data_IF_565316020596
#
_entry.id   IF_565316020596
#
_cell.length_a   1.000
_cell.length_b   1.000
_cell.length_c   1.000
_cell.angle_alpha   90.00
_cell.angle_beta   90.00
_cell.angle_gamma   90.00
#
_symmetry.space_group_name_H-M   'P 1'
#
loop_
_entity.id
_entity.type
_entity.pdbx_description
1 polymer ?
#
# COMPACT_ATOMS: atom_id res chain seq x y z
N UNK A 1 14.29 4.71 28.88
CA UNK A 1 14.54 3.66 29.73
C UNK A 1 12.93 2.98 30.00
N UNK A 2 12.13 3.10 29.44
CA UNK A 2 10.69 2.05 29.85
C UNK A 2 9.89 1.60 28.77
N UNK A 3 10.09 0.21 28.24
CA UNK A 3 9.07 0.20 27.51
C UNK A 3 8.66 0.04 26.36
N UNK A 4 9.01 -0.03 24.81
CA UNK A 4 8.65 -0.40 23.87
C UNK A 4 8.38 -1.64 23.82
N UNK A 5 7.14 -2.37 24.33
CA UNK A 5 6.71 -3.57 24.12
C UNK A 5 5.31 -3.98 24.03
N UNK A 6 4.87 -4.36 22.59
CA UNK A 6 3.37 -4.67 22.27
C UNK A 6 2.25 -3.89 22.30
N UNK A 7 1.57 -3.17 21.19
CA UNK A 7 0.79 -4.23 20.58
C UNK A 7 0.91 -4.18 19.11
N UNK A 8 1.11 -5.32 18.31
CA UNK A 8 0.85 -6.32 17.46
C UNK A 8 0.04 -7.52 18.29
N UNK A 9 -1.01 -8.00 17.48
CA UNK A 9 -2.12 -9.02 17.66
C UNK A 9 -3.03 -8.36 18.72
N UNK A 10 -4.26 -8.36 18.47
CA UNK A 10 -5.66 -8.34 18.50
C UNK A 10 -5.40 -9.81 19.32
N UNK A 11 -5.91 -9.84 20.36
CA UNK A 11 -6.10 -11.01 21.45
C UNK A 11 -7.68 -11.61 21.05
N UNK A 12 -7.32 -12.92 21.05
CA UNK A 12 -8.43 -13.68 20.90
C UNK A 12 -9.27 -13.90 22.10
N UNK A 13 -10.73 -13.91 22.24
CA UNK A 13 -11.74 -14.22 22.84
C UNK A 13 -12.03 -15.67 22.30
N UNK A 14 -11.83 -16.94 23.25
CA UNK A 14 -12.19 -18.60 23.49
C UNK A 14 -13.01 -18.11 24.27
N UNK A 15 -14.44 -18.16 23.64
CA UNK A 15 -15.87 -19.14 24.10
C UNK A 15 -15.79 -20.04 23.62
N UNK A 16 -15.64 -21.07 24.71
CA UNK A 16 -16.31 -22.41 24.67
C UNK A 16 -17.88 -22.25 25.24
N UNK A 17 -18.24 -22.77 24.00
CA UNK A 17 -19.87 -23.45 24.61
C UNK A 17 -19.98 -24.43 23.10
N UNK A 18 -19.98 -25.53 23.51
CA UNK A 18 -21.24 -25.93 24.56
C UNK A 18 -21.73 -27.42 23.51
N UNK A 19 -21.00 -29.08 23.84
CA UNK A 19 -22.20 -30.24 23.32
C UNK A 19 -23.39 -29.61 23.90
N UNK A 20 -24.12 -29.54 22.35
CA UNK A 20 -25.75 -30.49 22.70
C UNK A 20 -25.59 -31.44 21.71
N UNK A 21 -26.22 -32.86 22.04
CA UNK A 21 -26.55 -34.08 21.25
C UNK A 21 -28.05 -33.72 21.22
N UNK A 22 -28.69 -33.61 19.73
CA UNK A 22 -30.11 -33.84 19.28
C UNK A 22 -30.12 -34.53 17.85
N UNK A 23 -30.55 -35.69 18.20
CA UNK A 23 -30.95 -36.95 17.06
C UNK A 23 -32.14 -36.27 16.50
N UNK A 24 -31.96 -36.09 15.36
CA UNK A 24 -33.08 -36.05 14.50
C UNK A 24 -33.02 -36.26 12.51
N UNK A 25 -33.32 -37.64 12.40
CA UNK A 25 -33.46 -37.81 10.88
C UNK A 25 -34.59 -37.09 9.87
N UNK A 26 -33.57 -36.64 9.19
CA UNK A 26 -34.84 -36.47 7.98
C UNK A 26 -33.70 -36.17 6.28
N UNK A 27 -34.41 -36.76 5.31
CA UNK A 27 -33.85 -36.73 3.87
C UNK A 27 -32.20 -35.55 3.33
N UNK A 28 -31.43 -36.12 3.06
CA UNK A 28 -30.13 -35.22 2.86
C UNK A 28 -30.97 -34.95 1.20
N UNK A 29 -31.73 -33.58 1.09
CA UNK A 29 -31.67 -33.02 -0.14
C UNK A 29 -30.32 -31.94 0.02
N UNK A 30 -29.29 -32.35 -0.70
CA UNK A 30 -28.32 -31.47 -0.71
C UNK A 30 -28.30 -30.06 -1.39
N UNK A 31 -29.03 -29.13 -1.21
CA UNK A 31 -29.15 -27.70 -1.79
C UNK A 31 -27.44 -27.19 -1.56
N UNK A 32 -27.28 -27.41 -2.53
CA UNK A 32 -25.61 -26.76 -3.07
C UNK A 32 -26.46 -25.25 -2.90
N UNK A 33 -26.05 -24.71 -1.88
CA UNK A 33 -26.68 -23.04 -1.62
C UNK A 33 -25.73 -22.69 -2.61
N UNK A 34 -26.18 -22.12 -3.65
CA UNK A 34 -25.52 -21.31 -5.20
C UNK A 34 -24.86 -20.39 -3.80
N UNK A 35 -23.04 -20.32 -4.32
CA UNK A 35 -22.67 -18.97 -3.74
C UNK A 35 -22.69 -17.95 -4.67
N UNK A 36 -23.87 -16.97 -4.40
CA UNK A 36 -23.69 -15.91 -5.16
C UNK A 36 -22.66 -15.08 -5.57
N UNK A 37 -22.34 -14.99 -6.82
CA UNK A 37 -20.91 -14.11 -7.46
C UNK A 37 -21.44 -13.21 -7.36
N UNK A 38 -20.45 -12.17 -7.45
CA UNK A 38 -20.71 -10.42 -7.51
C UNK A 38 -20.45 -10.36 -9.40
N UNK A 39 -21.50 -9.50 -9.83
CA UNK A 39 -21.48 -9.20 -11.32
C UNK A 39 -20.05 -8.20 -11.85
N UNK A 40 -19.03 -8.99 -12.61
CA UNK A 40 -18.30 -8.11 -13.12
C UNK A 40 -18.27 -7.57 -14.49
N UNK A 41 -19.30 -6.24 -14.48
CA UNK A 41 -19.86 -5.58 -15.29
C UNK A 41 -19.43 -4.39 -14.65
N UNK A 42 -18.42 -3.82 -13.86
CA UNK A 42 -18.45 -2.43 -13.54
C UNK A 42 -17.43 -1.71 -14.66
N UNK A 43 -17.61 -0.41 -14.93
CA UNK A 43 -17.06 0.31 -16.45
C UNK A 43 -16.01 1.68 -15.48
N UNK A 44 -14.71 0.69 -15.61
CA UNK A 44 -13.49 1.02 -14.95
C UNK A 44 -13.68 2.48 -16.56
N UNK A 45 -13.16 3.96 -16.20
CA UNK A 45 -13.54 4.80 -17.24
C UNK A 45 -12.40 6.23 -16.90
N UNK A 46 -12.23 6.87 -17.66
CA UNK A 46 -11.09 7.89 -17.49
C UNK A 46 -11.43 9.12 -16.92
N UNK A 47 -12.94 9.25 -16.29
CA UNK A 47 -13.70 10.65 -15.81
C UNK A 47 -13.23 10.35 -14.40
N UNK A 48 -13.63 8.74 -13.69
CA UNK A 48 -13.57 8.70 -12.29
C UNK A 48 -12.16 8.83 -12.14
N UNK A 49 -11.29 8.12 -12.87
CA UNK A 49 -9.79 8.35 -12.52
C UNK A 49 -8.76 9.55 -12.42
N UNK A 50 -10.10 11.01 -13.47
CA UNK A 50 -9.42 12.22 -13.39
C UNK A 50 -10.17 12.84 -12.09
N UNK A 51 -11.34 12.15 -11.30
CA UNK A 51 -11.70 12.71 -10.42
C UNK A 51 -10.89 12.64 -9.06
N UNK A 52 -10.41 11.30 -9.10
CA UNK A 52 -10.05 10.43 -7.91
C UNK A 52 -8.41 11.44 -7.68
N UNK A 53 -7.87 11.59 -9.33
CA UNK A 53 -6.49 12.47 -9.04
C UNK A 53 -6.53 13.82 -8.56
N UNK A 54 -7.94 14.69 -8.89
CA UNK A 54 -8.00 15.80 -8.36
C UNK A 54 -8.19 15.78 -6.85
N UNK A 55 -9.18 14.43 -6.45
CA UNK A 55 -8.70 14.50 -4.99
C UNK A 55 -7.89 14.29 -3.92
N UNK A 56 -7.13 13.62 -5.03
CA UNK A 56 -5.46 13.33 -3.82
C UNK A 56 -4.72 14.21 -4.18
N UNK A 57 -4.91 15.36 -5.72
CA UNK A 57 -4.18 16.62 -5.63
C UNK A 57 -4.24 17.66 -4.77
N UNK A 58 -5.14 17.73 -4.03
CA UNK A 58 -5.31 18.44 -2.64
C UNK A 58 -4.61 17.95 -1.66
N UNK A 59 -4.39 16.37 -1.28
CA UNK A 59 -3.53 16.11 -0.24
C UNK A 59 -1.97 16.23 -0.96
N UNK A 60 -1.65 16.05 -2.33
CA UNK A 60 -0.31 15.90 -2.45
C UNK A 60 -0.12 17.52 -2.45
N UNK A 61 -0.87 18.52 -2.25
CA UNK A 61 -0.34 20.03 -1.83
C UNK A 61 -0.88 20.59 -0.69
N UNK A 62 -1.23 19.71 0.63
CA UNK A 62 -1.58 19.86 1.52
C UNK A 62 -0.69 20.51 2.95
N UNK A 63 0.37 20.51 2.58
CA UNK A 63 2.01 20.51 3.27
C UNK A 63 2.25 21.53 3.01
N UNK A 64 2.26 22.61 3.68
CA UNK A 64 4.03 23.44 3.33
C UNK A 64 4.75 23.57 4.51
N UNK A 65 6.09 23.03 3.81
CA UNK A 65 7.06 23.12 5.36
C UNK A 65 8.53 24.21 4.40
N UNK A 66 8.07 25.23 5.56
CA UNK A 66 9.09 25.92 5.32
C UNK A 66 10.33 25.49 6.20
N UNK A 67 11.79 25.51 5.88
CA UNK A 67 13.25 25.10 7.02
C UNK A 67 14.20 25.51 5.55
N UNK A 68 15.17 26.60 6.42
CA UNK A 68 16.83 26.58 5.77
C UNK A 68 16.58 27.85 4.67
N UNK A 69 14.95 28.38 4.49
CA UNK A 69 15.46 29.81 3.46
C UNK A 69 14.55 28.75 2.04
N UNK A 70 14.36 27.65 2.76
CA UNK A 70 13.27 26.57 1.32
C UNK A 70 11.92 26.58 1.68
N UNK A 71 11.05 26.25 0.57
CA UNK A 71 9.50 25.93 0.71
C UNK A 71 9.56 24.32 0.13
N UNK A 72 9.18 23.40 0.85
CA UNK A 72 8.83 22.20 -0.11
C UNK A 72 7.28 22.05 0.39
N UNK A 73 6.48 22.23 -0.74
CA UNK A 73 5.61 22.17 -0.89
C UNK A 73 4.50 21.47 -1.88
N UNK A 74 5.27 20.66 -1.86
CA UNK A 74 4.84 18.89 -2.94
C UNK A 74 5.00 17.63 -2.15
N UNK A 75 3.48 16.85 -1.38
CA UNK A 75 3.62 15.41 -0.91
C UNK A 75 4.38 14.99 -1.85
N UNK A 76 5.28 13.78 -1.98
CA UNK A 76 5.63 12.93 -2.66
C UNK A 76 5.27 11.80 -2.62
N UNK A 77 5.41 11.24 -1.33
CA UNK A 77 5.04 9.98 -0.09
C UNK A 77 4.46 10.26 0.68
N UNK A 78 3.66 9.04 1.27
CA UNK A 78 3.51 9.21 3.09
C UNK A 78 3.26 7.83 2.82
N UNK A 79 3.42 7.59 4.13
CA UNK A 79 3.32 6.76 5.47
C UNK A 79 2.91 6.82 6.53
N UNK A 80 2.06 5.70 6.94
CA UNK A 80 2.05 5.84 8.46
C UNK A 80 2.74 5.08 9.29
N UNK A 81 3.45 5.61 10.42
CA UNK A 81 4.25 4.94 11.38
C UNK A 81 3.12 3.77 12.65
N UNK A 82 1.93 4.92 13.09
CA UNK A 82 1.45 5.01 14.33
C UNK A 82 0.01 5.81 13.92
N UNK A 83 -0.80 5.43 15.01
CA UNK A 83 -2.18 6.20 14.23
C UNK A 83 -2.05 8.14 14.45
N UNK A 84 -0.98 8.30 14.88
CA UNK A 84 -0.29 9.27 15.10
C UNK A 84 1.07 10.07 15.08
N UNK A 85 1.41 9.74 14.19
CA UNK A 85 2.75 9.30 13.85
C UNK A 85 2.82 9.01 11.73
N UNK A 86 2.87 10.37 11.39
CA UNK A 86 2.93 10.24 9.65
C UNK A 86 4.18 10.41 9.40
N UNK A 87 4.98 9.93 8.07
CA UNK A 87 6.49 10.69 7.83
C UNK A 87 5.70 10.75 6.42
N UNK A 88 6.18 11.77 5.59
CA UNK A 88 6.19 12.34 4.11
C UNK A 88 7.76 12.77 3.47
N UNK A 89 7.71 12.47 2.35
CA UNK A 89 8.59 13.26 2.10
C UNK A 89 7.93 14.44 0.78
N UNK A 90 8.46 15.37 1.31
CA UNK A 90 7.97 16.62 0.22
C UNK A 90 9.16 16.81 -0.50
N UNK A 91 8.84 17.79 -1.51
CA UNK A 91 9.75 18.29 -2.70
C UNK A 91 9.97 19.78 -2.76
N UNK A 92 10.11 20.28 -3.12
CA UNK A 92 10.22 21.37 -3.24
C UNK A 92 10.34 22.05 -5.05
N UNK A 93 10.58 23.24 -5.30
CA UNK A 93 10.31 24.04 -6.66
C UNK A 93 11.78 23.33 -7.62
N UNK A 94 12.72 23.21 -7.17
CA UNK A 94 14.31 22.54 -7.65
C UNK A 94 14.54 21.15 -7.89
N UNK A 95 13.00 20.67 -7.00
CA UNK A 95 13.14 19.27 -6.82
C UNK A 95 14.18 18.15 -5.71
N UNK A 96 14.21 19.09 -5.19
CA UNK A 96 15.28 18.59 -3.60
C UNK A 96 13.92 18.84 -2.75
N UNK A 97 14.24 17.04 -2.50
CA UNK A 97 13.65 16.60 -1.31
C UNK A 97 13.62 15.93 0.18
N UNK A 98 12.70 16.24 1.25
CA UNK A 98 13.37 16.05 2.59
C UNK A 98 12.49 15.59 2.89
N UNK A 99 12.50 14.60 4.11
CA UNK A 99 11.69 13.26 4.58
C UNK A 99 10.91 14.58 6.14
N UNK A 100 9.88 14.65 6.03
CA UNK A 100 9.10 15.22 7.69
C UNK A 100 8.36 14.25 8.44
N UNK A 101 8.76 13.46 9.68
CA UNK A 101 7.86 13.34 10.20
C UNK A 101 7.11 14.05 11.13
N UNK A 102 5.94 14.07 11.08
CA UNK A 102 4.68 14.79 11.69
C UNK A 102 4.17 13.97 12.97
N UNK A 103 4.31 14.05 14.08
CA UNK A 103 3.92 13.24 15.49
C UNK A 103 2.75 14.16 16.08
N UNK A 104 1.63 13.89 16.37
CA UNK A 104 0.25 14.67 17.09
C UNK A 104 -0.04 14.20 17.98
N UNK A 105 1.06 13.82 18.88
CA UNK A 105 0.72 13.47 20.63
C UNK A 105 0.64 14.86 21.28
N UNK A 106 0.24 15.11 22.55
CA UNK A 106 0.27 16.04 23.43
C UNK A 106 1.41 17.02 23.13
N UNK A 107 2.68 16.06 23.98
CA UNK A 107 4.04 16.36 23.92
C UNK A 107 5.01 15.55 22.79
N UNK A 108 4.78 16.04 21.74
CA UNK A 108 5.93 15.39 20.19
C UNK A 108 6.50 16.07 19.47
N UNK A 109 7.62 15.23 19.17
CA UNK A 109 8.83 15.82 19.18
C UNK A 109 9.00 15.39 17.30
N UNK A 110 9.09 15.94 16.74
CA UNK A 110 8.75 16.02 14.89
C UNK A 110 10.38 15.55 14.51
N UNK A 111 10.66 15.14 13.14
CA UNK A 111 11.63 14.72 12.75
C UNK A 111 12.32 15.76 10.77
N UNK A 112 13.39 15.97 10.90
CA UNK A 112 13.38 16.65 9.31
C UNK A 112 14.58 15.67 9.26
N UNK A 113 14.64 14.68 8.36
CA UNK A 113 15.92 13.87 7.20
C UNK A 113 15.57 14.27 5.84
N UNK A 114 17.56 14.30 5.78
CA UNK A 114 17.62 14.28 4.07
C UNK A 114 18.76 13.24 4.22
N UNK A 115 18.31 12.16 2.40
CA UNK A 115 19.91 11.52 2.45
C UNK A 115 20.89 11.31 2.31
N UNK A 116 21.47 13.30 3.21
CA UNK A 116 22.78 13.11 3.14
C UNK A 116 23.22 13.18 4.70
N UNK A 117 22.86 12.30 5.35
CA UNK A 117 22.28 11.78 6.61
C UNK A 117 22.28 13.22 7.76
N UNK A 118 21.85 14.09 7.00
CA UNK A 118 21.20 15.28 8.07
C UNK A 118 20.07 14.61 8.56
N UNK A 119 20.05 14.93 10.29
CA UNK A 119 18.57 14.85 10.71
C UNK A 119 18.60 15.67 11.92
N UNK A 120 17.45 15.97 11.89
CA UNK A 120 17.27 17.22 13.34
C UNK A 120 16.20 16.67 13.72
N UNK A 121 15.81 17.35 14.65
CA UNK A 121 13.99 16.76 15.76
C UNK A 121 13.92 18.39 15.75
N UNK A 122 12.25 19.22 15.68
CA UNK A 122 11.58 20.06 16.61
C UNK A 122 10.85 19.69 17.02
N UNK A 123 10.42 20.63 18.13
CA UNK A 123 8.91 20.59 18.70
C UNK A 123 7.83 20.54 18.21
N UNK A 124 7.02 19.76 18.00
CA UNK A 124 5.80 19.93 17.29
C UNK A 124 4.44 19.24 18.15
N UNK A 125 4.75 19.90 19.31
CA UNK A 125 3.59 19.58 20.61
C UNK A 125 2.61 20.45 20.50
N UNK A 126 1.12 20.20 20.82
CA UNK A 126 0.16 21.48 21.52
C UNK A 126 0.84 22.70 21.79
N UNK A 127 1.91 22.99 22.12
CA UNK A 127 2.29 24.05 22.64
C UNK A 127 2.95 24.98 21.52
N UNK A 128 3.35 24.53 20.44
CA UNK A 128 3.97 25.28 19.44
C UNK A 128 2.97 25.30 18.26
N UNK A 129 1.73 24.84 18.08
CA UNK A 129 0.67 24.69 17.22
C UNK A 129 -0.34 25.76 17.42
N UNK A 130 -0.82 26.41 16.23
CA UNK A 130 -1.89 27.38 16.03
C UNK A 130 -2.85 26.74 15.29
N UNK A 131 -3.84 26.03 16.16
CA UNK A 131 -5.22 25.12 15.01
C UNK A 131 -6.11 26.38 15.04
N UNK A 132 -6.68 26.08 13.47
CA UNK A 132 -7.73 26.86 13.13
C UNK A 132 -8.68 26.14 12.35
N UNK A 133 -9.89 26.61 11.76
CA UNK A 133 -10.89 25.45 11.29
C UNK A 133 -10.22 24.99 10.04
N UNK A 134 -9.68 25.27 8.75
CA UNK A 134 -8.92 24.52 7.80
C UNK A 134 -7.96 24.21 8.23
N UNK A 135 -6.77 24.90 9.17
CA UNK A 135 -5.05 24.66 8.93
C UNK A 135 -5.09 24.48 10.27
N UNK A 136 -4.33 23.98 10.61
CA UNK A 136 -2.89 23.61 11.47
C UNK A 136 -1.30 24.36 11.17
N UNK A 137 -0.52 24.95 12.28
CA UNK A 137 0.65 25.87 11.53
C UNK A 137 1.46 25.37 13.14
N UNK A 138 2.68 24.73 12.32
CA UNK A 138 3.34 24.67 13.73
C UNK A 138 4.87 25.67 13.96
N UNK A 139 5.05 26.19 14.46
CA UNK A 139 5.93 26.86 14.54
C UNK A 139 7.14 27.01 15.72
N UNK A 140 8.67 26.82 15.19
CA UNK A 140 9.06 26.13 16.51
C UNK A 140 10.71 26.43 15.73
N UNK A 141 11.74 25.51 16.35
CA UNK A 141 13.17 25.94 16.05
C UNK A 141 14.05 24.26 16.26
N UNK A 142 14.44 24.17 15.33
CA UNK A 142 15.21 22.25 15.08
C UNK A 142 16.08 22.57 16.56
N UNK A 143 16.53 21.47 17.14
CA UNK A 143 17.00 21.27 18.11
C UNK A 143 18.57 21.71 17.99
N UNK A 144 19.40 20.90 16.87
CA UNK A 144 21.07 20.83 16.89
C UNK A 144 21.00 22.53 16.30
N UNK A 145 20.55 23.18 15.11
CA UNK A 145 20.65 24.59 14.57
C UNK A 145 19.79 25.50 14.73
N UNK A 146 19.35 25.13 15.85
CA UNK A 146 17.96 26.13 16.01
C UNK A 146 17.48 26.99 14.80
N UNK A 147 17.37 26.34 13.87
CA UNK A 147 16.82 27.33 12.44
C UNK A 147 15.52 26.96 12.73
N UNK A 148 14.89 27.99 12.57
CA UNK A 148 13.43 28.50 12.18
C UNK A 148 12.44 27.43 11.35
N UNK A 149 11.33 26.96 12.35
CA UNK A 149 10.78 26.18 11.05
C UNK A 149 9.74 26.73 11.11
N UNK A 150 8.79 26.29 10.15
CA UNK A 150 7.25 26.34 9.69
C UNK A 150 7.13 25.91 9.19
N UNK A 151 5.78 24.42 9.83
CA UNK A 151 4.94 23.27 9.08
C UNK A 151 3.76 24.25 9.04
N UNK A 152 2.90 24.42 8.48
CA UNK A 152 1.17 25.07 8.04
C UNK A 152 0.27 23.60 6.85
N UNK A 153 -0.53 22.94 7.45
CA UNK A 153 -1.09 21.93 6.89
C UNK A 153 -2.74 21.87 6.78
N UNK A 154 -3.07 21.52 5.63
CA UNK A 154 -4.99 21.18 6.14
C UNK A 154 -5.16 20.25 6.79
N UNK A 155 -6.22 20.55 7.51
CA UNK A 155 -6.78 19.68 9.08
C UNK A 155 -7.23 18.67 8.35
N UNK A 156 -7.74 18.50 7.11
CA UNK A 156 -9.01 17.39 6.81
C UNK A 156 -8.12 16.54 5.77
N UNK A 157 -7.28 17.42 5.21
CA UNK A 157 -6.22 16.53 4.31
C UNK A 157 -5.10 15.57 4.97
N UNK A 158 -4.73 16.02 5.59
CA UNK A 158 -3.85 15.22 6.66
C UNK A 158 -3.94 14.08 7.15
N UNK A 159 -5.17 13.57 7.16
CA UNK A 159 -5.63 12.39 7.61
C UNK A 159 -5.67 11.35 6.70
N UNK A 160 -5.69 11.93 5.21
CA UNK A 160 -4.97 11.20 3.71
C UNK A 160 -3.71 11.09 3.38
N UNK A 161 -2.53 11.65 4.25
CA UNK A 161 -0.90 12.18 3.74
C UNK A 161 -0.66 10.33 3.74
N UNK A 162 -0.65 9.42 4.29
CA UNK A 162 -0.45 7.94 4.57
C UNK A 162 -1.05 7.56 3.06
N UNK A 163 -2.39 7.81 2.79
CA UNK A 163 -3.22 7.63 1.65
C UNK A 163 -2.27 7.15 0.47
N UNK A 164 -1.19 8.41 0.15
CA UNK A 164 -0.27 8.50 -0.94
C UNK A 164 0.34 7.43 -1.32
N UNK A 165 0.66 6.74 -0.61
CA UNK A 165 1.62 5.57 -0.34
C UNK A 165 2.85 5.93 -0.51
N UNK A 166 4.03 4.45 -0.10
CA UNK A 166 5.40 5.18 -0.09
C UNK A 166 6.43 4.11 -1.12
N UNK A 167 5.32 3.69 -1.91
CA UNK A 167 6.51 2.87 -3.02
C UNK A 167 7.24 3.74 -4.38
N UNK A 168 8.30 3.86 -4.02
CA UNK A 168 9.57 4.45 -5.14
C UNK A 168 9.13 3.38 -6.72
N UNK A 169 8.78 4.11 -7.82
CA UNK A 169 9.12 3.27 -9.21
C UNK A 169 10.53 3.66 -10.04
N UNK A 170 11.63 3.00 -10.15
CA UNK A 170 12.76 3.45 -10.66
C UNK A 170 12.40 2.73 -11.83
N UNK A 171 12.48 3.35 -12.91
CA UNK A 171 12.87 2.66 -14.50
C UNK A 171 14.53 2.63 -14.97
N UNK A 172 14.48 1.48 -14.73
CA UNK A 172 16.27 1.03 -15.36
C UNK A 172 16.10 0.48 -16.65
N UNK A 173 16.51 1.49 -18.05
CA UNK A 173 16.12 1.17 -19.37
C UNK A 173 17.93 0.15 -19.25
N UNK A 174 17.71 -0.75 -20.34
CA UNK A 174 18.15 -1.56 -21.07
C UNK A 174 18.25 -1.58 -22.20
N UNK A 175 18.49 -0.96 -23.28
CA UNK A 175 18.59 -1.10 -24.42
C UNK A 175 16.84 -0.85 -25.02
N UNK A 176 16.24 -1.85 -25.70
CA UNK A 176 14.53 -1.57 -25.97
C UNK A 176 13.67 -2.26 -24.80
N UNK A 177 14.48 -2.81 -23.65
CA UNK A 177 13.69 -3.23 -22.35
C UNK A 177 13.91 -1.81 -20.98
N UNK A 178 12.54 -1.60 -20.59
CA UNK A 178 12.82 -1.03 -18.96
C UNK A 178 12.24 -1.90 -17.85
N UNK A 179 13.34 -2.03 -17.28
CA UNK A 179 12.84 -2.70 -15.68
C UNK A 179 12.64 -1.04 -15.12
N UNK A 180 11.30 -1.88 -14.23
CA UNK A 180 10.72 -0.69 -13.06
C UNK A 180 10.81 -1.49 -11.83
N UNK A 181 11.72 -0.72 -11.04
CA UNK A 181 11.83 -1.33 -9.91
C UNK A 181 11.28 -0.73 -8.87
N UNK A 182 10.89 -1.47 -7.66
CA UNK A 182 10.46 -0.53 -6.59
C UNK A 182 10.66 -0.85 -5.61
N UNK A 183 10.70 0.82 -4.72
CA UNK A 183 11.71 0.66 -3.07
C UNK A 183 11.51 1.44 -2.51
N UNK A 184 11.55 0.86 -0.93
CA UNK A 184 10.61 1.76 0.13
C UNK A 184 11.04 3.60 -0.05
N UNK A 185 10.39 4.41 -0.04
CA UNK A 185 10.73 5.71 -0.19
C UNK A 185 11.85 5.80 1.51
N UNK A 186 10.62 5.33 2.56
CA UNK A 186 11.35 5.81 3.82
C UNK A 186 12.44 4.77 4.70
N UNK A 187 13.30 4.11 3.49
CA UNK A 187 14.18 2.55 4.47
C UNK A 187 15.27 3.30 4.53
N UNK A 188 15.85 4.92 4.85
CA UNK A 188 17.10 5.53 5.06
C UNK A 188 16.41 6.17 6.13
N UNK A 189 15.67 6.42 5.87
CA UNK A 189 14.88 7.41 7.19
C UNK A 189 14.27 6.12 8.90
N UNK A 190 14.07 5.56 7.96
CA UNK A 190 13.35 4.52 9.39
C UNK A 190 14.66 3.74 10.20
N UNK A 191 15.72 3.22 9.19
CA UNK A 191 17.28 2.85 9.34
C UNK A 191 17.98 3.77 9.73
N UNK A 192 17.99 5.15 10.14
CA UNK A 192 19.24 5.82 10.78
C UNK A 192 18.39 6.56 12.08
N UNK A 193 16.69 6.38 12.38
CA UNK A 193 16.47 7.26 13.46
C UNK A 193 15.91 6.03 14.29
N UNK A 194 15.03 4.52 13.38
CA UNK A 194 14.43 3.83 14.70
C UNK A 194 14.85 2.48 14.01
N UNK A 195 16.26 2.46 13.42
CA UNK A 195 16.36 0.95 13.51
C UNK A 195 17.00 0.02 14.23
N UNK A 196 17.00 0.44 15.37
CA UNK A 196 17.20 -0.35 16.71
C UNK A 196 15.84 -0.81 16.94
N UNK A 197 15.13 -0.24 16.62
CA UNK A 197 13.18 -0.44 16.85
C UNK A 197 12.32 -1.21 15.75
N UNK A 198 13.11 -0.83 14.52
CA UNK A 198 12.17 -1.28 13.54
C UNK A 198 13.20 -2.26 12.51
N UNK A 199 13.03 -3.53 12.07
CA UNK A 199 13.21 -4.23 11.63
C UNK A 199 13.49 -4.08 10.02
N UNK A 200 14.64 -4.96 9.55
CA UNK A 200 15.51 -4.42 8.57
C UNK A 200 14.07 -4.80 7.42
N UNK A 201 13.08 -5.78 7.71
CA UNK A 201 12.30 -6.36 6.92
C UNK A 201 11.28 -5.24 6.81
N UNK A 202 10.74 -4.73 7.68
CA UNK A 202 9.94 -3.42 7.40
C UNK A 202 10.50 -2.02 7.25
N UNK A 203 11.60 -1.89 7.61
CA UNK A 203 12.40 -0.47 6.83
C UNK A 203 12.25 -0.88 5.51
N UNK A 204 11.99 -2.03 4.78
CA UNK A 204 12.20 -2.09 3.47
C UNK A 204 10.73 -2.36 2.80
N UNK A 205 9.76 -1.94 3.89
CA UNK A 205 8.16 -2.28 3.37
C UNK A 205 7.53 -0.52 2.72
N UNK A 206 6.94 -1.03 2.18
CA UNK A 206 6.14 0.70 1.43
C UNK A 206 4.27 -0.47 1.21
N UNK A 207 3.91 1.12 0.98
CA UNK A 207 2.54 1.18 0.83
C UNK A 207 2.23 1.49 -0.91
N UNK A 208 1.64 1.20 -1.77
CA UNK A 208 0.88 1.46 -2.75
C UNK A 208 -0.25 2.60 -2.91
N UNK A 209 0.03 3.64 -3.08
CA UNK A 209 -1.24 4.69 -3.56
C UNK A 209 -1.19 5.34 -4.66
N UNK A 210 -1.96 6.69 -4.45
CA UNK A 210 -1.54 7.99 -6.35
C UNK A 210 -0.32 7.85 -6.06
N UNK A 211 0.64 8.09 -5.71
CA UNK A 211 1.96 8.15 -6.38
C UNK A 211 2.65 7.23 -6.57
N UNK A 212 2.22 5.50 -5.97
CA UNK A 212 2.55 4.25 -7.67
C UNK A 212 1.88 4.63 -8.56
N UNK A 213 0.50 5.33 -9.11
CA UNK A 213 -0.03 5.40 -10.32
C UNK A 213 0.37 6.77 -10.97
N UNK A 214 0.70 8.14 -10.36
CA UNK A 214 1.80 9.16 -11.02
C UNK A 214 2.84 8.54 -11.69
N UNK A 215 3.68 7.51 -10.80
CA UNK A 215 5.39 7.47 -11.10
C UNK A 215 5.04 6.61 -12.07
N UNK A 216 4.03 5.82 -12.48
CA UNK A 216 4.03 4.67 -13.41
C UNK A 216 3.14 5.60 -14.87
N UNK A 217 2.40 6.62 -14.71
CA UNK A 217 1.85 7.15 -15.82
C UNK A 217 2.69 7.78 -16.55
N UNK A 218 4.05 8.60 -15.32
CA UNK A 218 5.19 9.57 -16.09
C UNK A 218 6.32 8.28 -17.10
N UNK A 219 6.59 7.17 -16.57
CA UNK A 219 6.86 6.21 -16.71
C UNK A 219 6.41 5.49 -18.09
N UNK A 220 5.45 5.25 -18.24
CA UNK A 220 4.70 4.74 -19.09
C UNK A 220 4.58 5.73 -20.24
N UNK A 221 4.46 7.09 -20.26
CA UNK A 221 4.38 8.09 -20.90
C UNK A 221 5.76 8.03 -21.60
N UNK A 222 6.82 8.13 -20.81
CA UNK A 222 8.09 8.30 -21.53
C UNK A 222 8.30 6.78 -22.24
N UNK A 223 8.59 5.55 -21.75
CA UNK A 223 8.68 4.50 -22.76
C UNK A 223 7.38 3.92 -23.03
N UNK A 224 6.72 4.60 -24.00
CA UNK A 224 5.50 3.96 -24.59
C UNK A 224 5.58 2.85 -25.75
N UNK A 225 7.20 3.25 -26.43
CA UNK A 225 7.86 2.43 -27.33
C UNK A 225 8.87 0.85 -26.79
N UNK A 226 8.90 0.91 -25.45
CA UNK A 226 9.51 0.06 -24.93
C UNK A 226 9.10 -1.37 -24.39
N UNK A 227 9.56 -2.48 -24.17
CA UNK A 227 8.97 -3.30 -23.40
C UNK A 227 9.25 -3.09 -22.21
N UNK A 228 8.25 -3.32 -20.82
CA UNK A 228 8.81 -3.18 -19.59
C UNK A 228 7.93 -4.24 -18.95
N UNK A 229 8.93 -4.64 -17.74
CA UNK A 229 8.79 -5.21 -16.51
C UNK A 229 8.45 -4.80 -15.38
N UNK A 230 7.38 -4.68 -14.32
CA UNK A 230 7.58 -3.94 -13.32
C UNK A 230 7.80 -5.15 -12.19
N UNK A 231 9.24 -5.00 -11.58
CA UNK A 231 9.78 -5.62 -10.49
C UNK A 231 9.37 -5.24 -9.19
N UNK A 232 8.87 -5.83 -8.32
CA UNK A 232 8.40 -5.52 -6.96
C UNK A 232 10.26 -6.06 -6.51
N UNK A 233 10.58 -5.21 -6.12
CA UNK A 233 12.01 -5.76 -5.41
C UNK A 233 12.08 -5.46 -4.25
N UNK A 234 11.35 -4.67 -3.05
CA UNK A 234 10.86 -4.70 -2.32
C UNK A 234 9.22 -5.22 -1.40
N UNK A 235 9.02 -4.79 -0.21
CA UNK A 235 7.90 -5.61 0.40
C UNK A 235 6.71 -4.26 0.27
N UNK A 236 5.69 -4.68 -0.43
CA UNK A 236 4.59 -4.31 -0.69
C UNK A 236 3.67 -4.57 0.23
N UNK A 237 2.95 -3.94 1.27
CA UNK A 237 2.34 -4.43 1.93
C UNK A 237 0.73 -4.31 2.00
N UNK A 238 0.73 -3.45 0.83
CA UNK A 238 -0.56 -3.77 0.18
C UNK A 238 -0.63 -2.01 -0.07
N UNK A 239 -2.50 -1.92 -0.57
CA UNK A 239 -2.72 -0.26 -0.93
C UNK A 239 -3.18 0.19 0.14
N UNK A 240 -3.11 1.70 -0.06
CA UNK A 240 -3.94 2.24 0.75
C UNK A 240 -5.08 3.46 0.65
N UNK A 241 -4.82 3.37 -1.38
CA UNK A 241 -6.20 3.72 -1.95
C UNK A 241 -6.68 2.09 -3.00
N UNK A 242 -7.57 1.83 -2.60
CA UNK A 242 -7.76 0.32 -3.21
C UNK A 242 -8.05 0.93 -4.55
N UNK A 243 -9.08 2.24 -5.05
CA UNK A 243 -9.59 2.91 -6.14
C UNK A 243 -8.73 2.72 -7.15
N UNK A 244 -7.50 4.01 -6.47
CA UNK A 244 -6.35 3.66 -7.55
C UNK A 244 -5.82 3.02 -8.15
N UNK A 245 -5.27 2.12 -7.19
CA UNK A 245 -4.95 0.90 -7.41
C UNK A 245 -5.21 -0.26 -8.40
N UNK A 246 -6.69 -0.02 -8.26
CA UNK A 246 -7.09 -0.93 -9.37
C UNK A 246 -6.66 -0.22 -10.79
N UNK A 247 -6.86 1.32 -10.73
CA UNK A 247 -6.68 2.01 -11.84
C UNK A 247 -4.78 1.82 -12.36
N UNK A 248 -4.00 1.94 -11.53
CA UNK A 248 -2.79 1.45 -11.74
C UNK A 248 -2.49 0.10 -12.19
N UNK A 249 -3.62 -0.78 -11.94
CA UNK A 249 -3.40 -2.34 -12.60
C UNK A 249 -4.12 -2.43 -13.60
N UNK A 250 -5.08 -1.69 -13.90
CA UNK A 250 -5.50 -1.36 -15.75
C UNK A 250 -4.28 -1.08 -16.15
N UNK A 251 -3.61 0.21 -15.81
CA UNK A 251 -2.66 0.85 -17.14
C UNK A 251 -1.47 -0.33 -16.86
N UNK A 252 -0.82 -0.94 -15.95
CA UNK A 252 0.02 -2.40 -16.28
C UNK A 252 -0.40 -3.07 -17.40
N UNK A 253 -1.90 -3.86 -16.87
CA UNK A 253 -2.30 -4.53 -18.08
C UNK A 253 -2.65 -3.78 -19.56
N UNK A 254 -2.90 -2.53 -20.04
CA UNK A 254 -3.64 -2.11 -21.03
C UNK A 254 -1.85 -1.37 -21.45
N UNK A 255 -0.69 -1.43 -20.97
CA UNK A 255 0.55 -1.30 -21.79
C UNK A 255 1.06 -2.41 -21.67
N UNK A 256 0.82 -3.41 -21.40
CA UNK A 256 1.18 -4.93 -21.56
C UNK A 256 2.67 -4.55 -21.02
N UNK A 257 2.24 -4.04 -19.53
CA UNK A 257 3.66 -4.71 -18.57
C UNK A 257 3.85 -5.79 -17.91
N UNK A 258 4.73 -6.58 -17.64
CA UNK A 258 5.44 -7.77 -17.61
C UNK A 258 5.34 -7.49 -16.08
N UNK A 259 5.14 -8.50 -14.87
CA UNK A 259 5.17 -8.58 -13.34
C UNK A 259 6.26 -9.49 -13.01
N UNK A 260 6.70 -9.01 -11.74
CA UNK A 260 7.86 -10.06 -11.46
C UNK A 260 8.07 -9.26 -9.75
N UNK A 261 7.53 -10.63 -9.21
CA UNK A 261 8.06 -10.87 -7.50
C UNK A 261 9.61 -11.16 -7.57
N UNK A 262 10.47 -10.10 -7.05
CA UNK A 262 12.20 -10.57 -7.21
C UNK A 262 12.20 -11.44 -6.03
N UNK A 263 13.12 -11.95 -5.43
CA UNK A 263 13.78 -12.57 -4.29
C UNK A 263 14.19 -11.83 -3.30
N UNK A 264 14.33 -10.69 -3.34
CA UNK A 264 14.19 -9.32 -2.06
C UNK A 264 12.53 -9.08 -2.08
N UNK A 265 11.72 -9.14 -2.90
CA UNK A 265 10.38 -8.37 -2.79
C UNK A 265 9.57 -9.37 -2.18
N UNK A 266 7.90 -8.89 -1.71
CA UNK A 266 6.74 -9.95 -1.82
C UNK A 266 5.91 -8.84 -2.02
N UNK A 267 4.71 -9.59 -2.34
CA UNK A 267 3.60 -8.67 -3.01
C UNK A 267 2.05 -9.18 -2.03
N UNK A 268 1.63 -8.10 -1.02
CA UNK A 268 0.60 -8.92 -0.59
C UNK A 268 -0.75 -7.80 -0.90
N UNK A 269 -2.38 -8.14 -0.96
CA UNK A 269 -3.26 -7.58 -0.82
C UNK A 269 -3.48 -6.78 -2.04
N UNK A 270 -3.63 -5.37 -2.06
CA UNK A 270 -3.04 -4.81 -3.44
C UNK A 270 -2.26 -4.71 -4.18
N UNK A 271 -0.65 -5.37 -3.60
CA UNK A 271 0.16 -5.34 -4.44
C UNK A 271 0.11 -7.12 -5.02
N UNK A 272 -0.58 -7.68 -4.53
CA UNK A 272 -1.14 -8.93 -5.50
C UNK A 272 -1.90 -8.46 -6.54
N UNK A 273 -3.02 -7.56 -6.47
CA UNK A 273 -4.01 -6.97 -7.70
C UNK A 273 -2.86 -6.82 -8.48
N UNK A 274 -1.93 -5.81 -8.38
CA UNK A 274 -1.03 -5.37 -9.36
C UNK A 274 -0.32 -6.30 -9.98
N UNK A 275 0.55 -7.35 -9.08
CA UNK A 275 0.96 -8.41 -9.96
C UNK A 275 -0.06 -9.52 -11.14
N UNK A 276 -0.71 -9.38 -10.19
CA UNK A 276 -2.00 -9.96 -11.25
C UNK A 276 -2.26 -9.13 -12.21
N UNK A 277 -1.87 -8.15 -12.62
CA UNK A 277 -2.08 -6.97 -13.40
C UNK A 277 -1.23 -7.17 -14.78
N UNK A 278 -0.10 -8.21 -14.74
CA UNK A 278 1.18 -8.35 -15.01
C UNK A 278 0.57 -9.16 -17.00
N UNK A 279 0.87 -9.03 -18.27
CA UNK A 279 0.92 -10.11 -19.09
C UNK A 279 1.15 -11.63 -19.05
N UNK A 280 2.51 -11.31 -18.40
CA UNK A 280 3.52 -12.28 -17.79
C UNK A 280 3.75 -12.11 -16.26
N UNK A 281 3.27 -13.36 -15.24
CA UNK A 281 3.71 -13.29 -14.37
C UNK A 281 4.97 -14.22 -13.70
N UNK A 282 5.91 -13.50 -13.12
CA UNK A 282 6.86 -14.13 -12.32
C UNK A 282 7.22 -14.34 -11.38
N UNK A 283 7.56 -15.56 -10.72
CA UNK A 283 8.14 -15.32 -9.30
C UNK A 283 9.39 -16.06 -9.02
N UNK A 284 10.35 -14.91 -8.29
CA UNK A 284 11.75 -14.80 -8.27
C UNK A 284 12.01 -15.68 -6.97
N UNK A 285 12.66 -17.25 -6.30
CA UNK A 285 11.77 -17.90 -5.45
C UNK A 285 13.27 -17.02 -4.35
N UNK A 286 12.79 -16.54 -3.31
CA UNK A 286 13.52 -16.51 -2.37
C UNK A 286 14.35 -17.28 -1.71
N UNK A 287 13.97 -18.52 -1.77
CA UNK A 287 14.82 -19.95 -1.24
C UNK A 287 14.20 -20.55 -2.12
N UNK A 288 15.16 -21.12 -3.39
CA UNK A 288 14.90 -22.02 -4.26
C UNK A 288 14.19 -23.73 -3.50
N UNK A 289 14.54 -23.81 -2.15
CA UNK A 289 14.24 -24.82 -1.43
C UNK A 289 12.95 -25.40 -0.83
N UNK A 290 12.25 -23.90 -0.80
CA UNK A 290 11.30 -23.59 0.10
C UNK A 290 9.82 -23.97 -0.74
N UNK A 291 9.02 -24.26 -0.29
CA UNK A 291 7.20 -24.42 -0.88
C UNK A 291 7.15 -23.13 -1.35
N UNK A 292 6.18 -22.64 -2.12
CA UNK A 292 5.97 -20.93 -2.66
C UNK A 292 5.97 -19.78 -1.60
N UNK A 293 4.59 -20.77 -0.96
CA UNK A 293 4.28 -20.05 0.45
C UNK A 293 4.98 -20.05 1.53
N UNK A 294 6.01 -20.84 1.91
CA UNK A 294 6.91 -20.55 3.06
C UNK A 294 7.41 -19.59 2.45
N UNK A 295 8.09 -19.26 1.59
CA UNK A 295 8.70 -17.64 0.91
C UNK A 295 7.80 -16.51 1.32
N UNK A 296 6.64 -16.22 1.56
CA UNK A 296 6.08 -15.59 2.08
C UNK A 296 5.87 -14.31 1.20
N UNK A 297 5.97 -14.69 -0.05
CA UNK A 297 6.43 -13.87 -1.55
C UNK A 297 5.04 -13.01 -2.06
N UNK A 298 3.81 -13.63 -2.42
CA UNK A 298 2.45 -13.64 -2.44
C UNK A 298 1.34 -13.84 -1.82
N UNK A 299 0.39 -13.03 -1.01
CA UNK A 299 -0.67 -13.29 0.12
C UNK A 299 -1.13 -12.39 -0.36
N UNK A 300 -2.95 -12.84 0.35
CA UNK A 300 -3.98 -12.45 -0.08
C UNK A 300 -4.62 -12.35 1.62
N UNK A 301 -5.45 -11.67 1.04
CA UNK A 301 -6.67 -11.39 2.84
C UNK A 301 -7.72 -10.90 1.95
N UNK A 302 -8.79 -11.05 2.98
CA UNK A 302 -10.48 -10.03 2.16
C UNK A 302 -10.17 -8.60 2.75
N UNK A 303 -10.70 -7.38 2.29
CA UNK A 303 -10.65 -6.32 2.82
C UNK A 303 -11.40 -5.96 3.56
N UNK A 304 -11.56 -5.01 4.44
CA UNK A 304 -12.96 -4.34 5.33
C UNK A 304 -12.99 -2.94 4.84
N UNK A 305 -13.63 -2.64 5.09
CA UNK A 305 -14.47 -1.02 5.69
C UNK A 305 -15.29 -0.71 6.87
N UNK A 306 -14.80 0.31 7.44
CA UNK A 306 -15.02 0.69 8.80
C UNK A 306 -15.06 -0.94 9.53
N UNK A 307 -16.59 -1.06 10.41
CA UNK A 307 -16.90 -2.52 11.58
C UNK A 307 -17.39 -3.53 10.53
N UNK A 308 -17.21 -3.29 9.02
CA UNK A 308 -17.91 -4.82 8.65
C UNK A 308 -16.83 -5.20 7.76
N UNK A 309 -16.73 -6.39 7.49
CA UNK A 309 -15.71 -7.14 6.57
C UNK A 309 -16.72 -7.50 5.26
N UNK A 310 -15.30 -7.51 4.38
CA UNK A 310 -16.13 -8.05 2.70
C UNK A 310 -17.76 -8.89 2.84
N UNK A 311 -17.38 -10.04 3.62
CA UNK A 311 -18.66 -10.31 3.38
C UNK A 311 -20.12 -9.94 3.85
N UNK A 312 -20.29 -9.28 4.70
CA UNK A 312 -21.14 -8.58 5.45
C UNK A 312 -21.67 -7.44 4.54
N UNK A 313 -21.16 -7.35 3.10
CA UNK A 313 -21.69 -6.67 2.26
C UNK A 313 -22.70 -7.49 0.87
N UNK A 314 -23.51 -7.16 0.83
CA UNK A 314 -23.87 -7.96 -0.49
C UNK A 314 -22.88 -7.82 -1.68
N UNK A 315 -22.90 -9.54 -2.46
CA UNK A 315 -22.41 -8.96 -3.63
C UNK A 315 -22.56 -8.10 -4.70
N UNK A 316 -24.05 -7.63 -4.76
CA UNK A 316 -24.50 -6.60 -6.01
C UNK A 316 -23.45 -5.51 -5.52
N UNK A 317 -23.54 -4.81 -4.21
CA UNK A 317 -22.20 -3.90 -4.08
C UNK A 317 -21.05 -3.13 -5.00
N UNK A 318 -20.89 -1.86 -5.01
CA UNK A 318 -19.95 -1.63 -5.86
C UNK A 318 -18.70 -1.82 -5.61
N UNK A 319 -18.39 -2.14 -4.56
CA UNK A 319 -16.61 -2.91 -4.44
C UNK A 319 -16.49 -4.11 -4.33
N UNK A 320 -17.50 -4.84 -4.57
CA UNK A 320 -17.93 -6.10 -5.02
C UNK A 320 -17.46 -6.02 -6.43
N UNK A 321 -18.31 -5.28 -7.25
CA UNK A 321 -18.19 -5.46 -8.36
C UNK A 321 -16.95 -5.17 -9.15
N UNK A 322 -16.71 -3.51 -8.42
CA UNK A 322 -15.27 -3.30 -9.16
C UNK A 322 -14.07 -4.32 -8.99
N UNK A 323 -13.98 -4.66 -7.74
CA UNK A 323 -12.55 -6.20 -7.85
C UNK A 323 -13.40 -7.04 -8.86
N UNK A 324 -14.40 -7.79 -8.88
CA UNK A 324 -14.92 -8.88 -9.64
C UNK A 324 -14.67 -8.26 -11.49
N UNK A 325 -14.49 -7.45 -11.28
CA UNK A 325 -14.39 -6.51 -13.06
C UNK A 325 -12.72 -6.62 -13.17
N UNK A 326 -12.45 -5.94 -12.14
CA UNK A 326 -11.00 -6.20 -12.23
C UNK A 326 -9.93 -7.36 -12.10
N UNK A 327 -10.49 -8.51 -11.19
CA UNK A 327 -9.68 -9.76 -11.50
C UNK A 327 -10.34 -10.38 -12.65
N UNK A 328 -11.60 -10.53 -13.21
CA UNK A 328 -12.16 -10.86 -14.54
C UNK A 328 -11.21 -10.58 -15.76
N UNK A 329 -10.68 -8.76 -15.67
CA UNK A 329 -9.87 -8.31 -16.61
C UNK A 329 -8.35 -8.77 -16.80
N UNK A 330 -7.89 -9.29 -15.57
CA UNK A 330 -6.43 -9.57 -15.15
C UNK A 330 -6.36 -11.48 -15.33
N UNK A 331 -7.17 -11.98 -14.87
CA UNK A 331 -7.23 -13.20 -14.73
C UNK A 331 -8.03 -14.13 -15.79
N UNK A 332 -9.23 -13.99 -16.55
CA UNK A 332 -9.99 -14.27 -17.22
C UNK A 332 -11.14 -14.74 -16.49
N UNK A 333 -11.28 -15.89 -16.96
CA UNK A 333 -12.58 -16.96 -16.45
C UNK A 333 -12.48 -17.22 -14.82
N UNK A 334 -11.32 -17.57 -14.53
CA UNK A 334 -10.83 -17.47 -13.01
C UNK A 334 -10.66 -16.20 -12.04
N UNK A 335 -10.85 -15.68 -12.88
CA UNK A 335 -10.81 -13.70 -11.89
C UNK A 335 -11.57 -13.95 -10.75
N UNK A 336 -12.57 -13.57 -11.20
CA UNK A 336 -14.20 -13.52 -10.16
C UNK A 336 -13.98 -14.88 -9.05
N UNK A 337 -13.17 -15.62 -9.25
CA UNK A 337 -13.10 -17.01 -8.24
C UNK A 337 -12.17 -17.13 -7.52
N UNK A 338 -10.73 -16.18 -8.09
CA UNK A 338 -9.88 -15.78 -7.29
C UNK A 338 -9.95 -14.54 -6.51
N UNK A 339 -11.05 -13.26 -6.42
CA UNK A 339 -11.61 -13.07 -6.00
C UNK A 339 -12.54 -13.38 -4.74
N UNK A 340 -13.49 -14.28 -4.92
CA UNK A 340 -13.63 -14.94 -3.92
C UNK A 340 -13.28 -15.41 -3.09
N UNK A 341 -12.24 -15.99 -3.60
CA UNK A 341 -11.11 -16.80 -2.95
C UNK A 341 -10.08 -15.80 -1.60
N UNK A 342 -9.65 -14.71 -2.44
CA UNK A 342 -9.06 -14.10 -1.58
C UNK A 342 -10.03 -14.01 -0.18
N UNK A 343 -11.70 -13.30 -0.55
CA UNK A 343 -12.60 -13.35 0.52
C UNK A 343 -12.70 -14.69 2.00
N UNK A 344 -12.11 -15.41 1.25
CA UNK A 344 -12.47 -16.73 2.01
C UNK A 344 -11.27 -17.21 2.76
N UNK A 345 -9.44 -16.85 1.77
CA UNK A 345 -8.72 -16.74 2.46
C UNK A 345 -7.92 -16.51 3.97
N UNK A 346 -8.30 -14.98 4.43
CA UNK A 346 -7.93 -14.48 5.88
C UNK A 346 -8.61 -13.67 5.38
N UNK A 347 -9.19 -13.08 7.28
CA UNK A 347 -10.23 -11.41 7.27
C UNK A 347 -9.08 -10.89 6.93
N UNK A 348 -9.25 -9.31 7.14
CA UNK A 348 -8.97 -8.13 6.58
C UNK A 348 -7.62 -8.06 7.96
N UNK A 349 -7.06 -8.02 8.85
CA UNK A 349 -5.90 -8.61 9.80
C UNK A 349 -5.47 -9.82 9.81
N UNK A 350 -5.87 -10.71 8.80
CA UNK A 350 -4.91 -12.01 8.92
C UNK A 350 -3.98 -11.86 7.16
N UNK A 351 -3.26 -13.21 7.19
CA UNK A 351 -2.29 -12.89 6.17
C UNK A 351 -2.61 -14.96 5.37
N UNK A 352 -3.10 -14.99 4.55
CA UNK A 352 -2.73 -16.17 3.34
C UNK A 352 -1.91 -16.34 2.51
N UNK A 353 -0.51 -16.56 2.57
CA UNK A 353 0.20 -17.09 1.45
C UNK A 353 0.08 -18.08 0.87
N UNK A 354 -0.01 -17.82 -0.83
CA UNK A 354 -0.33 -18.19 -1.56
C UNK A 354 -0.16 -19.67 -2.22
N UNK A 355 -0.30 -20.90 -1.90
CA UNK A 355 0.08 -21.97 -2.10
C UNK A 355 0.21 -22.30 -3.83
N UNK A 356 1.54 -23.10 -4.29
CA UNK A 356 1.35 -23.81 -5.86
C UNK A 356 0.13 -24.33 -6.18
N UNK A 357 -0.52 -24.87 -5.71
CA UNK A 357 -1.88 -25.27 -6.13
C UNK A 357 -2.96 -24.38 -6.28
N UNK A 358 -3.06 -23.58 -5.36
CA UNK A 358 -3.83 -22.00 -5.45
C UNK A 358 -3.25 -21.41 -6.61
N UNK A 359 -2.10 -21.14 -6.25
CA UNK A 359 -1.32 -20.39 -7.91
C UNK A 359 -2.07 -20.81 -8.93
N UNK A 360 -1.82 -22.11 -9.45
CA UNK A 360 -1.99 -23.23 -10.89
C UNK A 360 -3.35 -22.94 -11.26
N UNK A 361 -4.43 -23.09 -9.72
CA UNK A 361 -5.68 -22.89 -9.80
C UNK A 361 -6.40 -21.85 -10.68
N UNK A 362 -5.85 -20.71 -10.06
CA UNK A 362 -6.44 -19.29 -10.96
C UNK A 362 -5.36 -18.66 -11.91
N UNK A 363 -4.56 -19.55 -12.29
CA UNK A 363 -3.37 -19.14 -13.21
C UNK A 363 -2.67 -18.06 -12.80
N UNK A 364 -2.51 -17.60 -11.33
CA UNK A 364 -1.44 -16.81 -11.01
C UNK A 364 -0.40 -16.41 -11.02
N UNK A 365 0.48 -17.28 -11.26
CA UNK A 365 1.95 -17.41 -11.62
C UNK A 365 2.77 -18.11 -12.47
N UNK A 366 2.59 -17.64 -13.71
CA UNK A 366 3.10 -17.98 -15.45
C UNK A 366 4.46 -19.13 -15.02
N UNK A 367 5.55 -18.03 -14.68
CA UNK A 367 7.01 -18.43 -14.36
C UNK A 367 7.53 -18.83 -12.90
N UNK A 368 8.21 -19.44 -12.30
CA UNK A 368 8.71 -19.36 -11.28
C UNK A 368 10.60 -19.59 -11.58
N UNK A 369 11.60 -18.87 -10.92
CA UNK A 369 12.65 -18.98 -11.07
C UNK A 369 13.13 -19.06 -10.04
N UNK A 370 14.62 -19.05 -9.80
CA UNK A 370 15.20 -19.50 -8.52
C UNK A 370 16.42 -18.53 -8.49
#
# INVERSE_FOLDING_TARGET
>A
MTSYRKLLLASSLMVLAGCNSGSGSDSKTTITKQVTKPAADYNFNNEEITELYINRDKVLNSVNFYYNGQVYDRVLFGEELDDNITVIRLMDKYAETIDLMINRNEEAECIIYSDNQYSDKFDCGKEVQSVGEETTVIQSKSVNDHTPILVEYNNEDFEYLSHIGSTVLTAINEYDQVDIETSAAFKNFLRDNFGQDVSERDQNSSTLGISTFIQLANIVQIYQDYSMMLKFDNIINGSVDDDVNMYTGLMIRNNYIATMVTKNGSVFSGGTDLFSAGVERTLERKAPTNAIELNKQVGVHSWAEDDKTAKEFPFTDLSHRKQATYFKTMLGDEGVDFYMYTLDSAPASGEHWVTKKESDKYNLIHNIVD
#
